data_IF_717206625325
#
_entry.id   IF_717206625325
#
_cell.length_a   1.000
_cell.length_b   1.000
_cell.length_c   1.000
_cell.angle_alpha   90.00
_cell.angle_beta   90.00
_cell.angle_gamma   90.00
#
_symmetry.space_group_name_H-M   'P 1'
#
loop_
_entity.id
_entity.type
_entity.pdbx_description
1 polymer ?
#
# COMPACT_ATOMS: atom_id res chain seq x y z
N UNK A 1 13.15 -49.83 -54.91
CA UNK A 1 12.71 -48.21 -54.66
C UNK A 1 11.72 -47.78 -54.20
N UNK A 2 11.75 -47.90 -51.58
CA UNK A 2 10.89 -47.79 -51.00
C UNK A 2 10.68 -46.50 -50.98
N UNK A 3 9.98 -45.61 -50.91
CA UNK A 3 9.76 -44.18 -50.36
C UNK A 3 9.41 -44.10 -49.32
N UNK A 4 10.04 -43.93 -48.18
CA UNK A 4 9.27 -44.04 -46.67
C UNK A 4 8.52 -42.70 -46.94
N UNK A 5 7.54 -41.86 -46.78
CA UNK A 5 6.35 -40.90 -46.96
C UNK A 5 6.21 -40.67 -44.68
N UNK A 6 7.55 -39.87 -44.09
CA UNK A 6 7.54 -39.27 -43.31
C UNK A 6 6.04 -38.70 -42.93
N UNK A 7 5.11 -39.16 -42.24
CA UNK A 7 4.04 -38.60 -41.61
C UNK A 7 4.29 -37.56 -41.05
N UNK A 8 4.28 -36.39 -41.03
CA UNK A 8 4.69 -35.33 -39.91
C UNK A 8 3.19 -34.93 -38.93
N UNK A 9 2.80 -35.89 -37.97
CA UNK A 9 1.72 -35.58 -37.53
C UNK A 9 1.95 -34.33 -36.54
N UNK A 10 1.15 -33.38 -36.44
CA UNK A 10 0.86 -31.92 -36.03
C UNK A 10 -0.08 -32.18 -34.59
N UNK A 11 0.84 -32.21 -33.66
CA UNK A 11 0.86 -32.52 -32.41
C UNK A 11 0.46 -31.26 -31.84
N UNK A 12 -0.56 -30.43 -31.30
CA UNK A 12 -0.90 -29.58 -31.07
C UNK A 12 0.36 -28.96 -29.73
N UNK A 13 0.70 -27.89 -29.71
CA UNK A 13 2.38 -28.00 -28.60
C UNK A 13 1.54 -27.33 -27.36
N UNK A 14 1.30 -28.35 -26.59
CA UNK A 14 0.57 -28.31 -25.45
C UNK A 14 1.09 -27.28 -24.31
N UNK A 15 2.11 -26.87 -24.72
CA UNK A 15 2.91 -25.72 -24.15
C UNK A 15 2.19 -23.94 -24.09
N UNK A 16 1.36 -24.00 -25.20
CA UNK A 16 0.77 -22.57 -25.89
C UNK A 16 -0.44 -22.77 -24.82
N UNK A 17 -1.15 -23.90 -25.04
CA UNK A 17 -2.13 -23.27 -23.71
C UNK A 17 -1.83 -23.32 -21.80
N UNK A 18 -1.02 -23.94 -22.05
CA UNK A 18 -0.32 -23.99 -20.53
C UNK A 18 -0.48 -22.14 -20.34
N UNK A 19 0.34 -21.71 -20.82
CA UNK A 19 0.63 -20.12 -20.40
C UNK A 19 -0.26 -19.12 -20.73
N UNK A 20 -1.52 -19.53 -21.35
CA UNK A 20 -2.99 -18.38 -21.38
C UNK A 20 -3.46 -18.86 -20.29
N UNK A 21 -3.37 -19.86 -19.28
CA UNK A 21 -4.06 -20.25 -17.87
C UNK A 21 -3.01 -19.54 -16.94
N UNK A 22 -1.89 -19.86 -16.82
CA UNK A 22 -1.07 -19.13 -15.99
C UNK A 22 -1.10 -17.93 -15.91
N UNK A 23 -1.25 -17.27 -17.33
CA UNK A 23 -1.23 -15.52 -17.38
C UNK A 23 -2.45 -14.82 -16.71
N UNK A 24 -3.93 -15.80 -17.15
CA UNK A 24 -5.75 -15.42 -16.42
C UNK A 24 -5.29 -15.55 -14.55
N UNK A 25 -4.29 -16.47 -14.43
CA UNK A 25 -4.70 -17.17 -12.61
C UNK A 25 -3.32 -15.38 -12.20
N UNK A 26 -2.20 -15.49 -12.95
CA UNK A 26 -1.71 -14.44 -13.07
C UNK A 26 -2.02 -13.08 -12.67
N UNK A 27 -3.02 -12.50 -13.50
CA UNK A 27 -3.53 -11.62 -13.24
C UNK A 27 -5.01 -11.56 -12.32
N UNK A 28 -5.77 -12.80 -12.26
CA UNK A 28 -5.95 -12.65 -11.20
C UNK A 28 -5.82 -12.28 -9.74
N UNK A 29 -4.62 -13.16 -9.53
CA UNK A 29 -3.43 -13.20 -8.20
C UNK A 29 -3.54 -11.66 -7.91
N UNK A 30 -2.41 -10.89 -8.85
CA UNK A 30 -2.35 -9.20 -9.34
C UNK A 30 -3.36 -8.67 -8.66
N UNK A 31 -5.00 -8.90 -9.54
CA UNK A 31 -5.96 -7.75 -9.58
C UNK A 31 -6.46 -7.94 -7.78
N UNK A 32 -6.32 -9.63 -6.79
CA UNK A 32 -6.69 -9.91 -6.40
C UNK A 32 -5.59 -9.27 -4.60
N UNK A 33 -4.72 -9.01 -5.33
CA UNK A 33 -3.58 -8.38 -4.17
C UNK A 33 -3.41 -7.28 -4.22
N UNK A 34 -4.20 -5.95 -5.36
CA UNK A 34 -4.52 -5.06 -5.41
C UNK A 34 -5.39 -4.29 -4.25
N UNK A 35 -6.95 -5.70 -4.57
CA UNK A 35 -7.96 -5.79 -3.75
C UNK A 35 -7.68 -5.31 -2.42
N UNK A 36 -7.08 -7.03 -2.20
CA UNK A 36 -6.33 -6.60 -0.90
C UNK A 36 -5.51 -5.93 -0.06
N UNK A 37 -5.01 -5.12 -1.03
CA UNK A 37 -3.77 -3.86 -0.59
C UNK A 37 -4.96 -2.66 -0.12
N UNK A 38 -5.95 -2.46 -1.24
CA UNK A 38 -6.89 -1.14 -0.85
C UNK A 38 -7.97 -1.69 0.42
N UNK A 39 -7.82 -2.82 1.39
CA UNK A 39 -8.73 -3.63 2.13
C UNK A 39 -7.52 -3.28 3.32
N UNK A 40 -6.98 -3.71 3.46
CA UNK A 40 -5.77 -4.23 4.51
C UNK A 40 -4.74 -3.02 5.01
N UNK A 41 -5.07 -2.39 5.94
CA UNK A 41 -3.85 -1.07 6.66
C UNK A 41 -3.10 -1.84 6.60
N UNK A 42 -2.16 -3.07 7.23
CA UNK A 42 -1.07 -3.17 7.13
C UNK A 42 -0.65 -3.62 6.19
N UNK A 43 -1.38 -4.04 4.57
CA UNK A 43 -0.33 -3.94 3.41
C UNK A 43 -0.48 -2.56 3.13
N UNK A 44 -1.08 -1.66 3.32
CA UNK A 44 -0.66 0.01 2.93
C UNK A 44 0.27 0.49 3.84
N UNK A 45 0.82 0.09 4.74
CA UNK A 45 1.83 0.46 5.43
C UNK A 45 3.44 0.22 4.97
N UNK A 46 3.50 -1.31 4.53
CA UNK A 46 4.33 -1.68 3.76
C UNK A 46 5.03 -1.61 2.27
N UNK A 47 3.59 -1.57 1.76
CA UNK A 47 3.75 -1.30 0.03
C UNK A 47 3.64 0.24 -0.43
N UNK A 48 3.84 0.89 -0.98
CA UNK A 48 3.62 2.52 -1.40
C UNK A 48 3.10 2.31 -2.38
N UNK A 49 1.96 2.98 -2.59
CA UNK A 49 0.36 3.52 -3.21
C UNK A 49 0.74 2.88 -4.51
N UNK A 50 2.03 3.25 -5.02
CA UNK A 50 2.12 3.63 -6.63
C UNK A 50 2.75 2.18 -6.50
N UNK A 51 3.69 1.30 -6.62
CA UNK A 51 4.32 -0.08 -6.46
C UNK A 51 3.10 -1.25 -7.63
N UNK A 52 1.79 -1.58 -6.57
CA UNK A 52 1.09 -2.53 -7.25
C UNK A 52 0.69 -2.31 -8.75
N UNK A 53 0.88 -0.80 -8.92
CA UNK A 53 0.21 -0.52 -10.14
C UNK A 53 1.38 -0.37 -11.21
N UNK A 54 2.96 -0.19 -10.99
CA UNK A 54 3.89 -0.48 -11.30
C UNK A 54 3.92 -1.77 -12.37
N UNK A 55 3.73 -2.96 -10.98
CA UNK A 55 3.70 -4.10 -11.44
C UNK A 55 2.98 -4.36 -12.21
N UNK A 56 1.29 -4.19 -12.38
CA UNK A 56 0.58 -4.17 -12.84
C UNK A 56 1.07 -3.75 -14.52
N UNK A 57 1.50 -2.36 -14.53
CA UNK A 57 1.74 -2.04 -15.95
C UNK A 57 3.04 -2.55 -16.56
N UNK A 58 4.30 -2.62 -15.98
CA UNK A 58 4.96 -3.90 -16.01
C UNK A 58 4.27 -5.44 -16.98
N UNK A 59 3.48 -5.61 -16.21
CA UNK A 59 3.00 -7.24 -16.53
C UNK A 59 2.30 -6.94 -18.02
N UNK A 60 0.99 -5.41 -18.35
CA UNK A 60 0.90 -5.28 -19.63
C UNK A 60 2.18 -4.66 -20.63
N UNK A 61 3.03 -4.14 -20.51
CA UNK A 61 4.34 -3.48 -21.15
C UNK A 61 4.91 -5.05 -21.69
N UNK A 62 5.25 -6.22 -20.76
CA UNK A 62 5.95 -7.48 -21.50
C UNK A 62 5.02 -7.79 -22.31
N UNK A 63 3.70 -7.76 -22.51
CA UNK A 63 2.42 -8.33 -23.33
C UNK A 63 2.57 -7.62 -24.31
N UNK A 64 3.03 -6.55 -24.43
CA UNK A 64 2.86 -5.81 -25.67
C UNK A 64 3.96 -5.85 -26.61
N UNK A 65 4.78 -5.40 -25.74
CA UNK A 65 6.06 -6.04 -26.23
C UNK A 65 6.38 -7.32 -26.87
N UNK A 66 6.27 -8.54 -26.02
CA UNK A 66 5.96 -10.09 -26.73
C UNK A 66 4.93 -9.82 -27.80
N UNK A 67 4.05 -9.66 -27.86
CA UNK A 67 3.17 -9.51 -29.18
C UNK A 67 3.70 -8.34 -30.34
N UNK A 68 4.26 -7.35 -30.14
CA UNK A 68 4.99 -6.91 -31.27
C UNK A 68 6.14 -7.59 -31.54
N UNK A 69 7.17 -8.30 -31.14
CA UNK A 69 8.04 -9.35 -31.41
C UNK A 69 7.55 -10.72 -32.20
N UNK A 70 6.59 -11.17 -31.73
CA UNK A 70 5.95 -11.96 -32.62
C UNK A 70 6.08 -11.62 -34.04
N UNK A 71 7.37 -12.33 -34.88
CA UNK A 71 6.83 -12.18 -36.24
C UNK A 71 5.51 -12.25 -36.88
N UNK A 72 5.11 -11.36 -38.06
CA UNK A 72 3.58 -11.00 -38.57
C UNK A 72 3.78 -12.89 -39.44
N UNK A 73 3.00 -14.17 -38.66
CA UNK A 73 3.12 -14.93 -39.67
C UNK A 73 2.74 -14.92 -40.72
N UNK A 74 4.11 -14.70 -41.86
CA UNK A 74 3.93 -14.91 -43.68
C UNK A 74 2.83 -16.24 -43.52
N UNK A 75 1.99 -15.59 -43.88
CA UNK A 75 0.86 -16.63 -44.67
C UNK A 75 1.65 -17.32 -45.29
N UNK A 76 1.44 -18.48 -44.60
CA UNK A 76 2.17 -19.89 -45.25
C UNK A 76 1.96 -20.25 -46.57
N UNK A 77 2.28 -19.90 -47.70
CA UNK A 77 1.05 -20.33 -48.60
C UNK A 77 0.91 -21.56 -48.74
N UNK A 78 -0.46 -21.38 -48.40
CA UNK A 78 -1.41 -23.07 -48.24
C UNK A 78 -1.35 -23.65 -49.46
N UNK A 79 -0.47 -24.90 -50.09
CA UNK A 79 -0.81 -25.78 -50.89
C UNK A 79 -2.38 -26.19 -50.68
N UNK A 80 -3.36 -26.06 -51.55
CA UNK A 80 -5.01 -26.28 -51.21
C UNK A 80 -4.66 -27.53 -51.50
N UNK A 81 -5.27 -28.39 -50.34
CA UNK A 81 -5.88 -29.42 -49.82
C UNK A 81 -6.27 -30.43 -51.10
N UNK A 82 -5.73 -31.66 -51.03
CA UNK A 82 -5.67 -32.62 -51.79
C UNK A 82 -6.91 -33.17 -51.74
N UNK A 83 -7.50 -34.22 -52.39
CA UNK A 83 -9.28 -34.84 -52.30
C UNK A 83 -9.58 -35.66 -50.78
N UNK A 84 -7.81 -36.22 -50.39
CA UNK A 84 -7.84 -36.42 -49.62
C UNK A 84 -8.00 -36.12 -47.94
N UNK A 85 -7.97 -34.71 -48.28
CA UNK A 85 -8.29 -33.42 -47.22
C UNK A 85 -9.73 -33.45 -46.58
N UNK A 86 -10.42 -33.92 -47.67
CA UNK A 86 -12.03 -33.38 -47.35
C UNK A 86 -12.72 -33.80 -46.71
N UNK A 87 -12.13 -34.75 -45.54
CA UNK A 87 -12.84 -35.38 -44.48
C UNK A 87 -12.23 -35.25 -42.94
N UNK A 88 -11.16 -33.99 -42.94
CA UNK A 88 -10.56 -33.78 -41.58
C UNK A 88 -11.56 -32.08 -41.69
N UNK A 89 -12.88 -32.07 -42.65
CA UNK A 89 -14.08 -30.72 -42.02
C UNK A 89 -13.13 -29.49 -42.74
N UNK A 90 -12.28 -29.74 -43.72
CA UNK A 90 -11.26 -28.38 -44.57
C UNK A 90 -12.39 -27.65 -45.77
N UNK A 91 -13.57 -28.15 -46.10
CA UNK A 91 -14.73 -27.53 -46.98
C UNK A 91 -15.01 -28.97 -47.39
N UNK A 92 -16.31 -28.61 -48.76
CA UNK A 92 -17.43 -29.40 -48.82
C UNK A 92 -17.13 -29.57 -50.55
N UNK A 93 -16.50 -30.72 -50.94
CA UNK A 93 -16.85 -31.19 -52.52
C UNK A 93 -17.89 -31.16 -52.98
N UNK A 94 -18.52 -29.96 -53.96
CA UNK A 94 -19.79 -29.67 -54.78
C UNK A 94 -19.76 -30.44 -55.91
N UNK A 95 -20.32 -31.62 -56.09
CA UNK A 95 -20.77 -32.10 -57.42
C UNK A 95 -20.71 -31.01 -58.42
N UNK A 96 -20.48 -30.72 -60.06
CA UNK A 96 -21.35 -29.44 -60.98
C UNK A 96 -20.63 -30.43 -62.16
N UNK A 97 -21.83 -30.64 -62.16
CA UNK A 97 -22.48 -31.02 -64.58
C UNK A 97 -20.95 -31.97 -64.91
N UNK A 98 -19.79 -31.86 -64.71
CA UNK A 98 -18.80 -32.52 -65.15
C UNK A 98 -17.63 -32.33 -64.25
N UNK A 99 -17.34 -31.53 -63.08
CA UNK A 99 -16.51 -31.75 -61.88
C UNK A 99 -16.49 -31.25 -60.89
N UNK A 100 -15.93 -31.91 -60.06
CA UNK A 100 -15.81 -32.01 -58.15
C UNK A 100 -15.14 -30.15 -58.62
N UNK A 101 -16.03 -29.55 -57.83
CA UNK A 101 -15.74 -28.12 -56.75
C UNK A 101 -15.02 -27.91 -55.40
N UNK A 102 -14.22 -27.71 -55.60
CA UNK A 102 -13.91 -27.34 -54.18
C UNK A 102 -14.48 -26.42 -53.41
N UNK A 103 -15.03 -26.40 -52.43
CA UNK A 103 -15.77 -25.32 -51.75
C UNK A 103 -15.09 -25.06 -50.40
N UNK A 104 -14.11 -24.24 -49.75
CA UNK A 104 -13.60 -23.76 -48.97
C UNK A 104 -14.58 -23.22 -48.01
N UNK A 105 -14.50 -23.45 -46.44
CA UNK A 105 -15.29 -23.15 -45.54
C UNK A 105 -15.36 -21.83 -45.58
N UNK A 106 -16.29 -21.29 -44.96
CA UNK A 106 -16.55 -20.10 -45.04
C UNK A 106 -15.53 -19.42 -43.66
N UNK A 107 -14.07 -18.61 -44.42
CA UNK A 107 -12.98 -17.85 -43.67
C UNK A 107 -13.88 -17.52 -42.37
N UNK A 108 -13.86 -17.67 -40.94
CA UNK A 108 -14.38 -17.22 -39.98
C UNK A 108 -12.98 -16.52 -39.97
N UNK A 109 -13.82 -15.10 -39.97
CA UNK A 109 -13.25 -13.96 -39.78
C UNK A 109 -12.87 -13.34 -37.79
N UNK A 110 -11.68 -13.65 -38.11
CA UNK A 110 -11.20 -13.26 -36.07
C UNK A 110 -11.87 -12.10 -35.95
N UNK A 111 -12.78 -12.22 -34.52
CA UNK A 111 -13.29 -10.74 -34.03
C UNK A 111 -12.32 -9.74 -33.75
N UNK A 112 -11.92 -8.71 -34.54
CA UNK A 112 -10.86 -7.64 -34.51
C UNK A 112 -11.53 -7.05 -33.33
N UNK A 113 -12.50 -6.46 -33.13
CA UNK A 113 -13.11 -6.04 -32.49
C UNK A 113 -13.32 -5.78 -31.20
N UNK A 114 -13.68 -7.02 -30.93
CA UNK A 114 -14.44 -7.20 -29.18
C UNK A 114 -12.46 -7.38 -28.75
N UNK A 115 -11.31 -7.77 -29.21
CA UNK A 115 -10.58 -7.58 -28.55
C UNK A 115 -9.86 -6.08 -27.81
N UNK A 116 -9.76 -5.37 -28.92
CA UNK A 116 -9.47 -4.19 -28.46
C UNK A 116 -10.30 -2.92 -27.42
N UNK A 117 -11.62 -3.50 -27.77
CA UNK A 117 -12.54 -2.85 -26.94
C UNK A 117 -12.18 -3.53 -25.27
N UNK A 118 -12.64 -4.71 -25.52
CA UNK A 118 -11.99 -5.43 -23.87
C UNK A 118 -10.54 -4.51 -23.35
N UNK A 119 -9.68 -4.49 -24.28
CA UNK A 119 -8.56 -3.74 -23.27
C UNK A 119 -8.23 -2.13 -23.32
N UNK A 120 -9.46 -1.56 -23.83
CA UNK A 120 -9.93 -0.16 -23.70
C UNK A 120 -10.56 -0.01 -22.19
N UNK A 121 -11.33 -0.73 -21.86
CA UNK A 121 -12.39 -1.15 -20.85
C UNK A 121 -11.66 -1.11 -19.50
N UNK A 122 -10.21 -2.46 -19.98
CA UNK A 122 -9.57 -2.82 -18.35
C UNK A 122 -8.85 -1.82 -18.22
N UNK A 123 -8.00 -1.04 -19.27
CA UNK A 123 -7.11 0.34 -18.87
C UNK A 123 -7.96 1.35 -18.13
N UNK A 124 -9.29 1.68 -19.11
CA UNK A 124 -9.97 2.63 -18.68
C UNK A 124 -10.43 2.54 -17.12
N UNK A 125 -10.82 1.06 -16.76
CA UNK A 125 -11.07 0.91 -14.99
C UNK A 125 -9.81 0.73 -14.42
N UNK A 126 -8.67 0.28 -14.60
CA UNK A 126 -7.36 0.75 -13.95
C UNK A 126 -6.74 1.97 -13.62
N UNK A 127 -6.73 2.92 -14.93
CA UNK A 127 -7.03 4.30 -14.87
C UNK A 127 -7.90 5.27 -13.63
N UNK A 128 -8.95 4.97 -13.87
CA UNK A 128 -10.33 4.81 -12.78
C UNK A 128 -9.70 4.69 -11.00
N UNK A 129 -9.64 3.36 -10.90
CA UNK A 129 -9.29 3.26 -9.78
C UNK A 129 -7.58 3.71 -8.91
N UNK A 130 -7.24 3.72 -9.93
CA UNK A 130 -5.71 4.43 -9.88
C UNK A 130 -5.76 6.20 -9.31
N UNK A 131 -6.81 6.56 -10.22
CA UNK A 131 -7.16 8.19 -10.09
C UNK A 131 -7.52 8.04 -8.83
N UNK A 132 -8.79 6.66 -8.30
CA UNK A 132 -9.51 7.07 -7.34
C UNK A 132 -8.37 6.69 -6.00
N UNK A 133 -7.38 5.74 -5.86
CA UNK A 133 -6.65 6.05 -5.07
C UNK A 133 -5.76 6.43 -4.53
N UNK A 134 -5.36 7.29 -5.82
CA UNK A 134 -4.15 8.55 -5.76
C UNK A 134 -5.02 9.74 -5.31
N UNK A 135 -6.38 10.04 -5.65
CA UNK A 135 -7.10 10.72 -4.74
C UNK A 135 -6.89 10.76 -3.29
N UNK A 136 -7.57 9.61 -2.59
CA UNK A 136 -7.54 9.51 -1.36
C UNK A 136 -6.82 9.23 -0.75
N UNK A 137 -5.54 9.07 -1.33
CA UNK A 137 -3.97 9.32 -0.55
C UNK A 137 -3.67 10.50 -0.32
N UNK A 138 -3.70 11.37 -1.43
CA UNK A 138 -3.54 12.87 -1.18
C UNK A 138 -4.50 13.42 -0.49
N UNK A 139 -6.32 13.24 -0.42
CA UNK A 139 -6.65 13.81 0.56
C UNK A 139 -6.78 13.42 2.66
N UNK A 140 -5.98 12.17 2.42
CA UNK A 140 -5.32 11.52 3.53
C UNK A 140 -3.75 12.17 3.94
N UNK A 141 -3.33 12.65 3.26
CA UNK A 141 -2.33 13.63 4.03
C UNK A 141 -2.55 15.09 4.74
N UNK A 142 -1.37 15.43 5.55
CA UNK A 142 -1.60 16.28 6.23
C UNK A 142 -1.80 17.61 5.87
N UNK A 143 -1.44 17.89 4.08
CA UNK A 143 -0.94 19.15 3.52
C UNK A 143 -2.20 19.36 2.92
N UNK A 144 -3.07 18.46 2.17
CA UNK A 144 -4.70 18.52 2.00
C UNK A 144 -5.38 19.20 2.50
N UNK A 145 -5.08 19.11 4.19
CA UNK A 145 -5.82 20.26 4.98
C UNK A 145 -5.76 21.85 4.90
N UNK A 146 -6.73 22.27 4.78
CA UNK A 146 -6.81 24.30 4.37
C UNK A 146 -5.81 24.56 5.95
N UNK A 147 -5.05 25.58 5.60
CA UNK A 147 -4.04 26.30 6.17
C UNK A 147 -4.77 26.90 7.68
N UNK A 148 -5.80 27.57 7.55
CA UNK A 148 -6.68 27.89 8.86
C UNK A 148 -6.98 26.36 9.81
N UNK A 149 -7.15 25.27 9.09
CA UNK A 149 -7.13 24.19 9.69
C UNK A 149 -6.21 23.46 10.52
N UNK A 150 -5.03 23.48 9.66
CA UNK A 150 -3.90 22.98 9.92
C UNK A 150 -3.05 24.13 11.34
N UNK A 151 -3.17 25.01 10.96
CA UNK A 151 -2.67 26.10 11.99
C UNK A 151 -3.60 26.11 13.30
N UNK A 152 -4.85 25.62 13.43
CA UNK A 152 -5.97 25.52 14.66
C UNK A 152 -5.42 24.37 15.28
N UNK A 153 -5.27 23.14 14.33
CA UNK A 153 -4.55 21.83 15.12
C UNK A 153 -3.30 22.43 15.37
N UNK A 154 -2.23 22.83 14.96
CA UNK A 154 -0.88 22.67 15.32
C UNK A 154 -1.33 23.77 17.04
N UNK A 155 -1.69 24.52 16.93
CA UNK A 155 -1.81 25.34 17.88
C UNK A 155 -2.77 24.40 19.63
N UNK A 156 -3.49 23.67 18.80
CA UNK A 156 -4.22 22.96 19.85
C UNK A 156 -3.04 22.05 20.29
N UNK A 157 -2.28 21.23 19.28
CA UNK A 157 -1.45 20.20 20.01
C UNK A 157 -0.21 20.91 20.43
N UNK A 158 -0.06 21.99 20.34
CA UNK A 158 0.83 23.21 20.86
C UNK A 158 0.70 23.36 22.35
N UNK A 159 -0.12 23.50 22.34
CA UNK A 159 -0.26 23.96 23.84
C UNK A 159 -0.79 22.80 24.80
N UNK A 160 -1.32 21.37 24.26
CA UNK A 160 -1.05 20.25 25.12
C UNK A 160 0.08 19.54 25.45
N UNK A 161 1.25 20.18 23.97
CA UNK A 161 2.89 19.80 24.60
C UNK A 161 3.38 20.85 25.55
N UNK A 162 2.71 22.02 25.41
CA UNK A 162 2.50 22.98 26.50
C UNK A 162 2.92 22.45 28.11
N UNK A 163 1.37 21.69 28.26
CA UNK A 163 1.24 21.04 29.60
C UNK A 163 1.94 19.89 29.90
N UNK A 164 2.61 19.12 29.03
CA UNK A 164 3.53 17.80 28.97
C UNK A 164 4.61 18.24 29.36
N UNK A 165 5.16 19.24 28.73
CA UNK A 165 6.64 19.84 28.92
C UNK A 165 6.92 20.76 30.27
N UNK A 166 5.46 21.11 30.94
CA UNK A 166 5.61 22.25 31.94
C UNK A 166 6.05 23.24 31.99
N UNK A 167 6.16 23.96 30.57
CA UNK A 167 6.89 24.88 29.81
C UNK A 167 5.98 25.65 28.36
N UNK A 168 6.23 26.73 28.59
CA UNK A 168 6.43 27.28 26.69
C UNK A 168 6.58 26.62 26.11
N UNK A 169 6.25 25.87 25.12
CA UNK A 169 6.90 25.25 23.46
C UNK A 169 6.41 25.75 22.17
N UNK A 170 6.90 25.40 21.32
CA UNK A 170 6.60 25.47 19.86
C UNK A 170 6.46 24.29 19.00
N UNK A 171 4.96 23.57 18.59
CA UNK A 171 5.23 22.18 17.73
C UNK A 171 5.21 22.90 15.95
N UNK A 172 5.81 22.24 15.69
CA UNK A 172 5.23 22.40 13.97
C UNK A 172 5.21 21.10 12.79
N UNK A 173 4.46 20.94 12.26
CA UNK A 173 4.28 19.70 10.92
C UNK A 173 5.20 20.20 10.20
N UNK A 174 6.59 18.62 9.95
CA UNK A 174 7.83 19.27 8.72
C UNK A 174 7.07 19.39 7.66
N UNK A 175 6.13 19.82 7.10
CA UNK A 175 5.80 19.43 5.23
C UNK A 175 6.59 19.84 4.85
N UNK A 176 7.74 19.81 4.60
CA UNK A 176 8.98 19.62 3.87
C UNK A 176 10.11 18.73 4.21
N UNK A 177 9.53 17.67 5.13
CA UNK A 177 10.41 16.85 5.73
C UNK A 177 11.93 17.13 5.78
N UNK A 178 12.28 18.46 6.65
CA UNK A 178 13.90 18.96 6.54
C UNK A 178 14.36 18.53 7.60
N UNK A 179 13.43 17.99 8.93
CA UNK A 179 13.87 17.53 9.86
C UNK A 179 13.67 15.83 10.35
N UNK A 180 12.70 15.59 9.99
CA UNK A 180 12.08 14.49 9.94
C UNK A 180 12.44 13.46 9.03
N UNK A 181 12.80 13.76 7.98
CA UNK A 181 13.31 13.18 6.45
C UNK A 181 12.33 12.34 5.65
N UNK A 182 12.22 12.52 4.74
CA UNK A 182 11.10 11.82 4.04
C UNK A 182 11.34 10.15 3.89
N UNK A 183 10.50 8.80 4.58
CA UNK A 183 10.70 8.04 4.05
C UNK A 183 11.53 7.51 6.11
N UNK A 184 12.24 8.51 6.69
CA UNK A 184 12.86 8.03 7.40
C UNK A 184 11.73 7.23 8.83
N UNK A 185 12.33 6.43 9.64
CA UNK A 185 11.65 5.64 10.84
C UNK A 185 11.41 7.11 11.59
N UNK A 186 12.01 8.32 11.61
CA UNK A 186 12.27 9.76 12.69
C UNK A 186 10.71 9.83 12.39
N UNK A 187 10.14 10.07 13.75
CA UNK A 187 8.36 10.45 13.50
C UNK A 187 8.17 12.15 14.32
N UNK A 188 9.19 11.97 15.18
CA UNK A 188 9.46 13.26 15.52
C UNK A 188 10.73 13.68 16.08
N UNK A 189 11.27 15.46 16.63
CA UNK A 189 12.22 15.66 16.80
C UNK A 189 12.23 16.78 17.59
N UNK A 190 12.88 16.64 19.04
CA UNK A 190 12.24 18.19 20.09
C UNK A 190 14.17 18.95 19.72
N UNK A 191 14.18 19.67 19.96
CA UNK A 191 15.32 20.94 19.95
C UNK A 191 14.53 21.93 21.34
N UNK A 192 15.39 21.62 22.63
CA UNK A 192 14.61 21.92 23.89
C UNK A 192 15.19 22.96 23.62
N UNK A 193 16.43 23.44 24.14
CA UNK A 193 17.12 24.23 23.87
C UNK A 193 16.25 26.40 23.10
N UNK A 194 15.63 25.15 22.01
CA UNK A 194 15.25 26.60 21.05
C UNK A 194 13.27 26.15 21.57
N UNK A 195 12.93 25.51 22.60
CA UNK A 195 11.40 25.05 23.15
C UNK A 195 10.76 24.67 21.49
N UNK A 196 11.18 23.76 20.51
CA UNK A 196 10.51 23.88 19.55
C UNK A 196 10.42 22.29 19.31
N UNK A 197 9.51 21.56 18.34
CA UNK A 197 9.80 20.35 18.01
C UNK A 197 8.76 19.72 16.65
N UNK A 198 9.42 19.11 15.96
CA UNK A 198 9.13 18.80 14.34
C UNK A 198 8.08 17.46 14.75
N UNK A 199 7.11 17.46 14.01
CA UNK A 199 6.43 16.55 13.87
C UNK A 199 6.48 15.80 12.29
N UNK A 200 6.38 14.52 11.91
CA UNK A 200 6.23 13.92 10.47
C UNK A 200 5.26 14.33 10.07
N UNK A 201 4.88 14.66 9.07
CA UNK A 201 3.12 15.19 8.16
C UNK A 201 1.98 13.94 8.26
N UNK A 202 2.53 12.59 8.97
CA UNK A 202 1.63 11.64 9.10
C UNK A 202 1.25 11.71 10.32
N UNK A 203 2.12 11.94 11.64
CA UNK A 203 1.81 11.89 12.68
C UNK A 203 0.44 13.02 12.81
N UNK A 204 0.93 14.59 12.29
CA UNK A 204 -0.24 15.76 12.43
C UNK A 204 -0.98 15.20 12.11
N UNK A 205 -0.85 14.61 10.94
CA UNK A 205 -2.65 14.07 10.07
C UNK A 205 -3.19 13.07 10.71
N UNK A 206 -2.87 12.34 12.12
CA UNK A 206 -2.91 11.08 12.56
C UNK A 206 -3.72 12.10 14.03
N UNK A 207 -3.12 12.83 14.46
CA UNK A 207 -3.35 13.66 15.55
C UNK A 207 -4.89 14.68 15.02
N UNK A 208 -4.81 15.41 14.43
CA UNK A 208 -5.94 15.89 13.29
C UNK A 208 -7.14 15.05 13.39
N UNK A 209 -7.08 13.87 12.87
CA UNK A 209 -8.07 12.88 12.53
C UNK A 209 -8.51 12.63 14.26
N UNK A 210 -7.99 12.31 15.00
CA UNK A 210 -8.57 11.84 16.62
C UNK A 210 -8.99 12.97 17.32
N UNK A 211 -8.05 14.71 16.89
CA UNK A 211 -9.07 15.68 17.14
C UNK A 211 -10.10 16.07 16.58
N UNK A 212 -10.66 15.66 15.72
CA UNK A 212 -11.88 15.60 14.72
C UNK A 212 -12.75 14.68 15.11
N UNK A 213 -12.53 13.38 15.00
CA UNK A 213 -13.23 12.35 15.31
C UNK A 213 -13.34 11.76 16.78
N UNK A 214 -12.95 11.67 17.37
CA UNK A 214 -12.65 11.30 19.26
C UNK A 214 -12.58 10.02 19.39
N UNK A 215 -12.40 9.15 17.75
CA UNK A 215 -12.11 7.48 17.59
C UNK A 215 -10.86 7.56 17.45
N UNK A 216 -9.94 6.17 16.72
CA UNK A 216 -8.60 6.27 16.69
C UNK A 216 -8.32 4.80 17.19
N UNK A 217 -6.91 4.27 16.30
CA UNK A 217 -6.35 2.52 16.27
C UNK A 217 -5.52 2.64 17.09
N UNK A 218 -4.52 1.94 16.59
CA UNK A 218 -2.98 1.83 16.56
C UNK A 218 -2.46 2.80 16.62
N UNK A 219 -2.90 4.10 15.16
CA UNK A 219 -2.00 4.85 14.24
C UNK A 219 -2.47 6.27 15.34
N UNK A 220 -3.36 6.42 15.77
CA UNK A 220 -3.69 7.69 16.52
C UNK A 220 -2.90 6.97 17.72
N UNK A 221 -2.72 6.23 18.65
CA UNK A 221 -2.28 6.04 20.00
C UNK A 221 -0.57 6.34 19.51
N UNK A 222 0.14 5.23 18.58
CA UNK A 222 1.00 5.92 18.32
C UNK A 222 1.72 7.62 17.91
N UNK A 223 0.57 8.51 17.38
CA UNK A 223 0.95 9.75 17.31
C UNK A 223 0.95 10.39 18.57
N UNK A 224 -0.03 9.56 19.02
CA UNK A 224 -0.57 10.86 20.89
C UNK A 224 1.03 10.24 22.04
N UNK A 225 1.40 9.13 21.40
CA UNK A 225 2.87 8.55 21.94
C UNK A 225 4.18 9.58 21.68
N UNK A 226 4.12 9.70 20.24
CA UNK A 226 4.98 10.64 19.95
C UNK A 226 4.95 11.71 20.01
N UNK A 227 3.94 12.18 20.05
CA UNK A 227 3.63 13.70 20.81
C UNK A 227 3.74 14.27 21.80
N UNK A 228 3.21 12.85 22.73
CA UNK A 228 3.78 12.99 24.54
C UNK A 228 5.54 13.23 24.49
N UNK A 229 6.37 12.13 23.66
CA UNK A 229 7.68 12.00 24.09
C UNK A 229 8.48 12.97 23.39
N UNK A 230 8.07 13.81 22.19
CA UNK A 230 8.76 15.38 21.70
C UNK A 230 8.35 16.04 22.78
N UNK A 231 7.14 16.27 23.52
CA UNK A 231 7.01 17.08 24.83
C UNK A 231 8.18 16.54 26.27
N UNK A 232 8.17 15.82 26.31
CA UNK A 232 9.17 15.27 27.49
C UNK A 232 10.20 15.68 26.80
N UNK A 233 10.64 15.54 25.93
CA UNK A 233 12.16 16.44 25.36
C UNK A 233 12.11 17.60 25.71
N UNK A 234 11.23 18.78 25.43
CA UNK A 234 11.25 19.98 25.43
C UNK A 234 11.47 20.29 26.95
N UNK A 235 10.46 19.39 27.95
CA UNK A 235 10.64 19.43 29.15
C UNK A 235 12.06 19.24 29.65
N UNK A 236 12.82 18.52 29.20
CA UNK A 236 14.59 18.97 29.41
C UNK A 236 14.67 17.50 29.30
N UNK A 237 14.10 16.28 29.45
CA UNK A 237 14.91 14.97 29.43
C UNK A 237 15.61 14.39 28.22
N UNK A 238 16.47 14.15 28.04
CA UNK A 238 17.30 13.27 26.96
C UNK A 238 17.55 12.16 26.61
N UNK A 239 17.53 11.13 27.90
CA UNK A 239 17.63 9.80 27.43
C UNK A 239 16.31 9.15 26.57
N UNK A 240 16.32 9.02 25.59
CA UNK A 240 15.33 8.46 24.81
C UNK A 240 14.27 7.16 25.64
N UNK A 241 14.95 6.64 26.25
CA UNK A 241 14.40 5.18 27.02
C UNK A 241 13.49 5.91 28.09
N UNK A 242 14.13 6.70 28.76
CA UNK A 242 13.43 7.67 30.14
C UNK A 242 12.06 8.28 29.23
N UNK A 243 12.63 9.37 27.90
CA UNK A 243 11.37 9.84 27.58
C UNK A 243 10.38 8.87 27.13
N UNK A 244 10.43 7.99 26.53
CA UNK A 244 9.84 7.34 25.93
C UNK A 244 8.45 6.44 26.92
N UNK A 245 9.51 6.26 28.33
CA UNK A 245 8.61 5.57 29.11
C UNK A 245 7.67 6.53 29.87
N UNK A 246 8.13 8.00 30.40
CA UNK A 246 7.28 9.19 30.53
C UNK A 246 5.91 9.43 29.30
N UNK A 247 7.19 9.60 28.25
CA UNK A 247 5.75 9.86 27.08
C UNK A 247 4.33 8.92 27.25
N UNK A 248 4.86 7.52 27.18
CA UNK A 248 3.81 6.29 27.65
C UNK A 248 2.89 6.56 28.83
N UNK A 249 3.19 7.25 30.04
CA UNK A 249 2.96 7.74 30.80
C UNK A 249 1.82 8.93 30.67
N UNK A 250 2.45 9.86 29.73
CA UNK A 250 1.78 10.94 29.30
C UNK A 250 0.51 10.36 28.56
N UNK A 251 0.51 9.80 27.91
CA UNK A 251 -0.23 9.68 26.13
C UNK A 251 -1.77 9.09 26.59
N UNK A 252 -2.11 8.48 27.77
CA UNK A 252 -3.43 8.14 28.01
C UNK A 252 -4.03 9.48 28.45
N UNK A 253 -3.26 10.26 29.52
CA UNK A 253 -4.00 11.53 29.48
C UNK A 253 -4.36 12.32 28.35
N UNK A 254 -3.07 12.47 27.67
CA UNK A 254 -3.15 13.66 26.54
C UNK A 254 -4.38 12.98 25.37
N UNK A 255 -4.76 11.48 24.99
CA UNK A 255 -5.31 10.56 24.33
C UNK A 255 -6.59 11.61 24.39
N UNK A 256 -6.97 11.05 25.62
CA UNK A 256 -8.45 11.64 26.47
C UNK A 256 -8.68 13.17 25.93
N UNK A 257 -7.44 14.29 26.33
CA UNK A 257 -7.85 15.64 26.34
C UNK A 257 -8.05 15.89 24.71
N UNK A 258 -7.42 15.17 23.56
CA UNK A 258 -7.12 15.36 22.40
C UNK A 258 -8.62 14.63 22.16
N UNK A 259 -9.60 13.50 22.29
CA UNK A 259 -10.88 13.47 21.82
C UNK A 259 -10.97 11.98 22.25
N UNK A 260 -9.86 11.28 22.29
CA UNK A 260 -10.49 9.67 22.64
C UNK A 260 -11.35 9.22 23.68
N UNK A 261 -12.03 8.23 23.85
CA UNK A 261 -12.73 7.98 25.15
C UNK A 261 -11.52 7.07 25.81
N UNK A 262 -11.74 7.12 26.71
CA UNK A 262 -10.69 7.37 28.20
C UNK A 262 -10.83 5.53 27.96
N UNK A 263 -11.18 4.70 28.01
CA UNK A 263 -11.61 3.06 28.47
C UNK A 263 -10.53 2.80 26.88
N UNK A 264 -10.65 3.77 25.86
CA UNK A 264 -10.32 3.53 24.42
C UNK A 264 -8.45 3.46 24.44
N UNK A 265 -8.65 4.91 25.20
CA UNK A 265 -7.29 5.62 25.36
C UNK A 265 -6.12 4.90 26.09
N UNK A 266 -6.97 3.86 27.33
CA UNK A 266 -6.49 3.25 28.60
C UNK A 266 -5.75 1.75 28.03
N UNK A 267 -7.06 1.06 26.95
CA UNK A 267 -6.18 -0.06 26.56
C UNK A 267 -5.37 0.04 25.33
N UNK A 268 -5.84 1.20 24.67
CA UNK A 268 -4.32 1.20 23.26
C UNK A 268 -3.23 1.16 24.02
N UNK A 269 -2.70 2.85 24.75
CA UNK A 269 -2.02 3.18 25.28
C UNK A 269 -0.81 1.56 26.68
N UNK A 270 -2.05 0.92 27.33
CA UNK A 270 -1.72 -0.44 27.54
C UNK A 270 -0.87 -1.21 26.59
N UNK A 271 -1.41 -1.31 25.22
CA UNK A 271 -1.16 -2.42 24.32
C UNK A 271 0.28 -1.61 23.43
N UNK A 272 0.57 -0.37 23.28
CA UNK A 272 1.59 0.17 23.10
C UNK A 272 2.70 -0.02 23.96
N UNK A 273 2.59 0.27 25.27
CA UNK A 273 3.39 -0.12 26.19
C UNK A 273 4.22 -1.60 26.52
N UNK A 274 3.39 -2.35 26.24
CA UNK A 274 3.33 -3.92 26.27
C UNK A 274 4.52 -4.65 25.07
N UNK A 275 3.88 -3.59 23.67
CA UNK A 275 4.72 -3.68 22.70
C UNK A 275 6.31 -3.23 23.22
N UNK A 276 6.30 -2.26 23.31
CA UNK A 276 7.87 -1.47 24.24
C UNK A 276 8.65 -2.09 24.83
N UNK A 277 7.85 -2.76 25.58
CA UNK A 277 8.65 -4.06 26.90
C UNK A 277 9.23 -5.10 25.62
N UNK A 278 8.58 -5.84 25.07
CA UNK A 278 8.75 -6.83 24.35
C UNK A 278 10.02 -6.69 22.87
N UNK A 279 9.60 -5.58 22.65
CA UNK A 279 11.13 -4.97 21.70
C UNK A 279 12.03 -5.08 21.85
N UNK A 280 13.05 -5.71 21.06
CA UNK A 280 14.19 -6.60 20.90
C UNK A 280 15.10 -5.66 19.71
N UNK A 281 14.83 -4.73 18.74
CA UNK A 281 15.17 -4.23 17.83
C UNK A 281 17.00 -3.69 18.58
N UNK A 282 17.83 -4.04 18.00
CA UNK A 282 18.82 -2.92 18.19
C UNK A 282 18.94 -1.96 17.14
N UNK A 283 17.96 -1.22 16.58
CA UNK A 283 17.81 -0.27 15.59
C UNK A 283 17.79 0.82 16.58
N UNK A 284 16.36 0.22 17.45
CA UNK A 284 15.52 0.63 18.82
C UNK A 284 15.79 0.88 19.77
N UNK A 285 17.21 0.35 19.74
CA UNK A 285 17.69 0.21 21.20
C UNK A 285 18.14 1.39 22.03
N UNK A 286 18.15 2.38 21.82
CA UNK A 286 18.12 3.64 22.74
C UNK A 286 16.71 3.87 23.43
N UNK A 287 15.49 3.92 22.42
CA UNK A 287 14.47 3.39 23.05
C UNK A 287 13.95 2.57 24.09
N UNK A 288 14.79 1.51 24.27
CA UNK A 288 14.48 0.54 24.92
C UNK A 288 13.79 1.05 26.47
N UNK A 289 13.05 0.76 27.11
CA UNK A 289 12.03 0.82 28.30
C UNK A 289 13.42 0.89 29.02
N UNK A 290 13.65 1.32 29.91
CA UNK A 290 14.32 1.04 31.35
C UNK A 290 13.44 0.55 32.16
N UNK A 291 14.53 -0.81 32.85
CA UNK A 291 13.55 -1.57 34.41
C UNK A 291 13.28 -0.67 35.48
N UNK A 292 13.51 0.40 35.37
CA UNK A 292 12.56 1.20 36.62
C UNK A 292 11.26 1.89 36.38
N UNK A 293 11.38 1.88 34.34
CA UNK A 293 9.83 1.76 34.43
C UNK A 293 8.26 0.80 34.26
N UNK A 294 8.06 1.22 35.49
CA UNK A 294 7.23 -0.07 35.72
C UNK A 294 6.35 1.00 37.06
N UNK A 295 5.22 0.59 36.67
CA UNK A 295 4.51 1.08 38.05
C UNK A 295 4.77 0.81 39.79
N UNK A 296 5.30 2.09 40.10
CA UNK A 296 5.46 2.19 42.06
C UNK A 296 7.37 2.22 41.74
N UNK A 297 7.52 1.74 40.12
CA UNK A 297 8.96 2.08 39.43
C UNK A 297 10.09 3.59 40.27
N UNK A 298 11.18 3.76 39.68
CA UNK A 298 11.87 4.55 40.21
C UNK A 298 11.68 5.81 38.83
N UNK A 299 11.01 5.69 37.64
CA UNK A 299 10.32 6.26 36.99
C UNK A 299 8.72 6.77 37.10
N UNK A 300 8.16 6.17 37.60
CA UNK A 300 6.77 6.10 37.75
C UNK A 300 6.14 7.77 38.18
N UNK A 301 6.11 8.54 37.48
CA UNK A 301 5.84 9.45 37.56
C UNK A 301 4.58 10.27 38.70
N UNK A 302 4.16 9.28 39.01
CA UNK A 302 2.39 9.09 39.37
C UNK A 302 2.33 7.92 40.49
N UNK A 303 3.39 7.15 41.23
CA UNK A 303 3.13 6.60 42.10
C UNK A 303 1.64 6.06 42.89
N UNK A 304 1.10 4.84 42.54
CA UNK A 304 -0.50 4.59 43.04
C UNK A 304 -1.18 5.15 41.85
N UNK A 305 -1.22 6.08 41.18
CA UNK A 305 -2.48 6.45 40.07
C UNK A 305 -2.14 5.03 39.12
N UNK A 306 -3.83 4.51 39.16
CA UNK A 306 -4.00 3.03 38.09
C UNK A 306 -3.84 3.78 36.51
N UNK A 307 -3.91 4.92 36.69
CA UNK A 307 -3.38 5.36 34.78
C UNK A 307 -1.96 5.01 34.66
N UNK A 308 -0.87 4.56 35.21
CA UNK A 308 0.59 3.96 34.74
C UNK A 308 0.07 2.90 33.72
N UNK A 309 0.40 2.90 32.44
CA UNK A 309 0.33 1.98 31.09
C UNK A 309 0.37 0.55 31.29
#
# INVERSE_FOLDING_TARGET
MSDGGVYNSFVPDARTADRTRVQVVLRALLLGFVVCWLFVETLRTWVPFWLPFVVLLAAELEFVLVARREPLRRARRKVPPGPEDADLGFGTVVEHEDSYRYVPPPVREPPRRRRALGRLVGAGLAALLFGLAARADREATWQSLPEPERARTVARLTSEAAGVAGQPVQLRCDEGYSFTGAGSDTLGVAFPRAGIAYLAPSICRELHDVLRAGEGGEAAVEAVVVLAHEAVHLGGERREGVTECLGLQEATGLAVRLGLGENLARRLVRAAYERRLAERSAIRAAYALPTSCRDGGALDSRPGDPRFP
#
